data_IF_036593331802
#
_entry.id   IF_036593331802
#
_cell.length_a   1.000
_cell.length_b   1.000
_cell.length_c   1.000
_cell.angle_alpha   90.00
_cell.angle_beta   90.00
_cell.angle_gamma   90.00
#
_symmetry.space_group_name_H-M   'P 1'
#
loop_
_entity.id
_entity.type
_entity.pdbx_description
1 polymer ?
#
# COMPACT_ATOMS: atom_id res chain seq x y z
N UNK A 1 -17.41 12.42 -62.56
CA UNK A 1 -18.99 12.76 -62.88
C UNK A 1 -19.25 12.94 -61.77
N UNK A 2 -19.67 14.27 -62.22
CA UNK A 2 -20.57 15.15 -61.22
C UNK A 2 -21.63 14.66 -60.87
N UNK A 3 -22.56 15.00 -59.38
CA UNK A 3 -23.69 15.72 -59.85
C UNK A 3 -23.44 16.79 -57.87
N UNK A 4 -23.65 17.78 -57.76
CA UNK A 4 -24.30 18.36 -56.52
C UNK A 4 -25.51 18.48 -56.91
N UNK A 5 -26.87 18.96 -55.73
CA UNK A 5 -27.53 19.66 -55.73
C UNK A 5 -28.30 19.72 -54.18
N UNK A 6 -27.78 20.99 -53.25
CA UNK A 6 -28.27 22.12 -52.98
C UNK A 6 -29.84 21.92 -52.27
N UNK A 7 -29.96 22.80 -50.83
CA UNK A 7 -30.29 23.79 -49.98
C UNK A 7 -31.51 23.54 -50.55
N UNK A 8 -32.04 24.05 -48.77
CA UNK A 8 -32.88 25.26 -48.55
C UNK A 8 -33.62 25.57 -47.13
N UNK A 9 -33.41 26.31 -46.54
CA UNK A 9 -33.88 26.95 -45.31
C UNK A 9 -35.01 27.14 -45.47
N UNK A 10 -35.44 27.32 -44.10
CA UNK A 10 -36.67 28.52 -43.68
C UNK A 10 -36.11 28.63 -42.41
N UNK A 11 -36.03 30.30 -41.89
CA UNK A 11 -36.33 30.50 -40.62
C UNK A 11 -37.46 30.64 -39.73
N UNK A 12 -38.07 30.88 -38.61
CA UNK A 12 -38.69 31.33 -38.26
C UNK A 12 -38.69 31.64 -36.43
N UNK A 13 -38.28 32.52 -35.36
CA UNK A 13 -38.71 32.64 -34.29
C UNK A 13 -39.58 33.67 -34.07
N UNK A 14 -40.29 34.31 -33.40
CA UNK A 14 -39.41 34.06 -31.73
C UNK A 14 -41.09 33.81 -30.40
N UNK A 15 -39.86 34.25 -29.91
CA UNK A 15 -40.96 34.76 -28.17
C UNK A 15 -41.83 33.34 -27.68
N UNK A 16 -41.67 33.45 -26.06
CA UNK A 16 -41.24 34.52 -25.08
C UNK A 16 -40.78 34.09 -23.47
N UNK A 17 -40.37 34.70 -22.83
CA UNK A 17 -39.61 34.85 -21.42
C UNK A 17 -40.43 33.68 -20.49
N UNK A 18 -39.47 32.97 -19.75
CA UNK A 18 -39.77 32.51 -18.45
C UNK A 18 -38.63 32.65 -17.76
N UNK A 19 -38.45 33.74 -16.57
CA UNK A 19 -38.02 33.48 -15.45
C UNK A 19 -38.03 32.01 -14.79
N UNK A 20 -37.08 31.63 -14.46
CA UNK A 20 -36.90 30.67 -13.03
C UNK A 20 -35.53 29.57 -12.90
N UNK A 21 -35.16 30.24 -11.65
CA UNK A 21 -34.25 29.92 -10.67
C UNK A 21 -32.76 28.78 -11.36
N UNK A 22 -32.07 30.15 -11.01
CA UNK A 22 -30.61 29.22 -11.14
C UNK A 22 -30.74 28.35 -9.66
N UNK A 23 -30.66 26.91 -9.97
CA UNK A 23 -30.40 25.84 -9.08
C UNK A 23 -28.51 25.75 -9.04
N UNK A 24 -28.20 26.42 -8.60
CA UNK A 24 -26.83 26.13 -7.84
C UNK A 24 -27.14 24.47 -7.08
N UNK A 25 -26.30 23.76 -8.24
CA UNK A 25 -25.27 22.56 -7.59
C UNK A 25 -24.41 22.61 -6.74
N UNK A 26 -25.69 23.27 -5.33
CA UNK A 26 -24.04 23.07 -4.04
C UNK A 26 -23.81 21.29 -3.85
N UNK A 27 -22.37 21.15 -4.60
CA UNK A 27 -21.47 20.21 -4.52
C UNK A 27 -20.96 20.02 -3.31
N UNK A 28 -21.59 20.41 -1.64
CA UNK A 28 -20.83 19.83 -0.42
C UNK A 28 -21.01 18.62 -0.36
N UNK A 29 -19.97 17.99 -0.57
CA UNK A 29 -19.50 17.01 -0.26
C UNK A 29 -19.87 16.25 1.36
N UNK A 30 -20.64 15.36 1.35
CA UNK A 30 -21.39 15.56 2.74
C UNK A 30 -20.09 14.74 3.77
N UNK A 31 -19.40 15.41 4.68
CA UNK A 31 -18.78 15.41 5.24
C UNK A 31 -19.63 14.19 6.08
N UNK A 32 -19.18 12.50 6.22
CA UNK A 32 -19.52 11.53 7.10
C UNK A 32 -19.88 12.05 8.56
N UNK A 33 -20.56 11.94 8.77
CA UNK A 33 -21.22 12.08 10.54
C UNK A 33 -20.28 11.33 10.86
N UNK A 34 -19.02 11.76 11.76
CA UNK A 34 -18.45 11.53 13.16
C UNK A 34 -18.62 10.92 14.18
N UNK A 35 -20.17 10.98 14.34
CA UNK A 35 -20.84 10.87 15.53
C UNK A 35 -22.04 10.36 15.21
N UNK A 36 -22.55 9.59 16.35
CA UNK A 36 -23.77 8.32 16.49
C UNK A 36 -24.89 9.21 16.64
N UNK A 37 -25.75 9.30 16.30
CA UNK A 37 -27.31 10.00 17.14
C UNK A 37 -27.60 10.44 18.31
N UNK A 38 -27.02 9.82 18.98
CA UNK A 38 -27.03 10.28 20.94
C UNK A 38 -25.51 10.71 20.91
N UNK A 39 -24.70 11.01 19.82
CA UNK A 39 -23.77 12.22 19.99
C UNK A 39 -22.43 11.26 20.47
N UNK A 40 -22.57 10.56 20.65
CA UNK A 40 -21.40 9.19 20.77
C UNK A 40 -20.47 9.29 19.37
N UNK A 41 -19.13 9.41 19.55
CA UNK A 41 -18.24 9.36 18.59
C UNK A 41 -18.49 7.52 18.15
N UNK A 42 -18.16 7.62 16.72
CA UNK A 42 -18.36 6.35 15.67
C UNK A 42 -17.16 5.44 16.75
N UNK A 43 -17.52 4.30 16.59
CA UNK A 43 -16.61 3.16 17.37
C UNK A 43 -15.22 3.04 15.66
N UNK A 44 -14.22 2.99 16.38
CA UNK A 44 -13.16 2.66 15.57
C UNK A 44 -12.31 1.27 15.84
N UNK A 45 -11.70 0.65 14.65
CA UNK A 45 -10.76 0.04 14.45
C UNK A 45 -9.50 0.52 14.69
N UNK A 46 -8.38 -0.37 15.30
CA UNK A 46 -6.81 0.27 14.73
C UNK A 46 -6.44 -0.40 13.99
N UNK A 47 -5.83 -0.23 12.62
CA UNK A 47 -5.11 -0.76 11.37
C UNK A 47 -3.65 -0.51 11.35
N UNK A 48 -2.68 -1.35 11.49
CA UNK A 48 -1.58 -1.28 11.41
C UNK A 48 -0.64 -1.90 10.15
N UNK A 49 -0.56 -1.10 8.94
CA UNK A 49 0.06 -1.32 7.50
C UNK A 49 1.65 -1.36 7.47
N UNK A 50 2.21 -2.55 7.39
CA UNK A 50 3.43 -2.71 6.82
C UNK A 50 4.07 -3.17 5.98
N UNK A 51 4.88 -2.04 4.75
CA UNK A 51 5.01 -2.91 3.83
C UNK A 51 7.11 -3.38 3.74
N UNK A 52 7.36 -3.76 3.47
CA UNK A 52 9.06 -4.43 3.23
C UNK A 52 9.85 -5.25 2.34
N UNK A 53 10.56 -5.05 1.76
CA UNK A 53 11.75 -5.90 1.06
C UNK A 53 12.37 -6.49 2.32
N UNK A 54 12.06 -6.89 3.13
CA UNK A 54 13.30 -7.30 4.43
C UNK A 54 13.74 -8.93 4.22
N UNK A 55 13.79 -9.30 3.18
CA UNK A 55 14.54 -10.80 2.56
C UNK A 55 15.86 -10.21 2.47
N UNK A 56 16.48 -11.49 3.65
CA UNK A 56 18.39 -11.32 3.43
C UNK A 56 18.99 -12.31 3.27
N UNK A 57 20.01 -12.41 2.60
CA UNK A 57 20.70 -13.38 1.82
C UNK A 57 20.60 -13.69 0.54
N UNK A 58 21.98 -14.17 -0.05
CA UNK A 58 21.96 -14.37 -1.69
C UNK A 58 21.03 -14.69 -2.23
N UNK A 59 20.05 -15.36 -2.09
CA UNK A 59 18.93 -16.52 -2.02
C UNK A 59 17.87 -15.56 -2.30
N UNK A 60 17.38 -14.43 -1.94
CA UNK A 60 16.28 -13.88 -1.79
C UNK A 60 15.12 -14.44 -0.95
N UNK A 61 15.33 -14.71 0.33
CA UNK A 61 14.64 -15.56 0.95
C UNK A 61 14.80 -15.09 2.47
N UNK A 62 13.58 -15.45 3.41
CA UNK A 62 13.58 -15.12 4.93
C UNK A 62 14.25 -15.84 5.90
N UNK A 63 14.58 -16.84 5.57
CA UNK A 63 15.34 -18.28 6.34
C UNK A 63 16.86 -17.97 7.37
N UNK A 64 17.11 -16.71 7.13
CA UNK A 64 18.10 -16.04 7.43
C UNK A 64 17.29 -15.45 9.37
N UNK A 65 15.83 -14.94 9.07
CA UNK A 65 15.38 -14.66 10.43
C UNK A 65 15.18 -13.40 10.79
N UNK A 66 16.08 -12.29 9.73
CA UNK A 66 16.51 -10.60 10.33
C UNK A 66 15.03 -10.10 10.15
N UNK A 67 14.50 -10.43 8.52
CA UNK A 67 13.28 -9.69 8.39
C UNK A 67 11.89 -10.34 9.10
N UNK A 68 11.74 -11.75 9.34
CA UNK A 68 10.56 -12.77 10.08
C UNK A 68 10.96 -12.01 11.54
N UNK A 69 11.88 -11.65 12.15
CA UNK A 69 12.20 -10.71 13.62
C UNK A 69 11.63 -10.01 13.47
N UNK A 70 11.66 -8.35 12.53
CA UNK A 70 11.24 -7.15 12.23
C UNK A 70 9.74 -7.44 12.15
N UNK A 71 9.46 -7.87 10.94
CA UNK A 71 8.02 -7.76 10.70
C UNK A 71 6.87 -8.71 12.02
N UNK A 72 8.00 -9.59 13.05
CA UNK A 72 7.32 -10.13 14.38
C UNK A 72 7.09 -9.01 15.54
N UNK A 73 8.01 -8.01 15.43
CA UNK A 73 8.49 -6.79 16.27
C UNK A 73 6.95 -5.72 16.26
N UNK A 74 7.12 -5.50 14.90
CA UNK A 74 5.92 -4.53 14.59
C UNK A 74 4.64 -4.69 14.31
N UNK A 75 4.41 -6.17 14.54
CA UNK A 75 2.64 -6.66 14.70
C UNK A 75 1.88 -5.64 13.42
N UNK A 76 2.16 -5.93 12.21
CA UNK A 76 1.26 -5.50 11.56
C UNK A 76 0.04 -6.42 11.23
N UNK A 77 -1.42 -5.80 11.09
CA UNK A 77 -2.53 -5.86 10.48
C UNK A 77 -2.83 -6.37 9.24
N UNK A 78 -1.80 -5.74 8.10
CA UNK A 78 -1.90 -5.50 7.00
C UNK A 78 -0.17 -6.03 6.42
N UNK A 79 0.58 -7.03 6.20
CA UNK A 79 1.91 -7.13 5.90
C UNK A 79 2.22 -7.00 4.30
N UNK A 80 2.60 -6.23 3.32
CA UNK A 80 2.94 -6.39 2.23
C UNK A 80 4.39 -6.38 1.91
N UNK A 81 4.54 -8.10 1.71
CA UNK A 81 6.17 -8.50 1.48
C UNK A 81 6.10 -9.45 0.48
N UNK A 82 7.89 -8.40 0.04
CA UNK A 82 8.11 -8.95 -1.46
C UNK A 82 9.20 -9.65 -1.11
N UNK A 83 9.79 -10.34 -2.18
CA UNK A 83 10.82 -11.29 -2.50
C UNK A 83 10.20 -12.55 -1.47
N UNK A 84 8.96 -13.23 -1.34
CA UNK A 84 7.88 -13.59 0.05
C UNK A 84 8.60 -15.63 -0.08
N UNK A 85 10.14 -15.84 0.13
CA UNK A 85 10.68 -17.30 -0.29
C UNK A 85 11.06 -16.69 1.06
N UNK A 86 10.20 -19.09 1.59
CA UNK A 86 10.56 -19.20 2.97
C UNK A 86 11.02 -21.02 2.89
N UNK A 87 12.02 -20.97 3.04
CA UNK A 87 12.71 -22.98 3.10
C UNK A 87 12.46 -23.00 1.95
N UNK A 88 11.83 -24.79 2.12
CA UNK A 88 11.09 -25.34 0.52
C UNK A 88 10.45 -24.68 0.01
N UNK A 89 9.69 -23.82 0.33
CA UNK A 89 8.65 -23.13 -1.12
C UNK A 89 7.65 -23.73 -0.88
N UNK A 90 7.34 -24.74 0.43
CA UNK A 90 6.01 -25.26 0.33
C UNK A 90 5.17 -24.50 1.11
N UNK A 91 3.40 -24.59 0.68
CA UNK A 91 2.61 -24.07 1.47
C UNK A 91 2.73 -23.97 2.74
N UNK A 92 3.64 -25.34 3.42
CA UNK A 92 3.52 -25.07 4.88
C UNK A 92 4.58 -24.81 5.42
N UNK A 93 5.77 -24.11 4.48
CA UNK A 93 6.73 -23.35 5.37
C UNK A 93 6.51 -22.11 5.19
N UNK A 94 5.61 -21.53 4.17
CA UNK A 94 4.75 -19.94 3.87
C UNK A 94 3.40 -19.91 5.27
N UNK A 95 2.95 -20.88 5.67
CA UNK A 95 2.01 -21.00 6.73
C UNK A 95 2.81 -20.55 8.06
N UNK A 96 3.52 -21.29 8.41
CA UNK A 96 4.30 -21.09 9.52
C UNK A 96 5.17 -20.00 9.51
N UNK A 97 5.73 -19.24 8.59
CA UNK A 97 6.45 -17.84 9.03
C UNK A 97 5.36 -17.01 8.89
N UNK A 98 3.65 -16.98 8.40
CA UNK A 98 3.03 -16.28 8.55
C UNK A 98 2.25 -16.66 9.56
N UNK A 99 2.26 -17.66 10.20
CA UNK A 99 2.16 -17.54 12.04
C UNK A 99 2.41 -17.01 12.83
N UNK A 100 4.58 -17.12 12.48
CA UNK A 100 5.06 -16.44 13.41
C UNK A 100 5.09 -15.09 13.37
N UNK A 101 4.81 -14.10 12.31
CA UNK A 101 5.05 -12.96 11.63
C UNK A 101 3.59 -12.39 12.34
N UNK A 102 2.63 -12.76 12.35
CA UNK A 102 0.84 -12.36 12.29
C UNK A 102 0.58 -13.14 13.54
N UNK A 103 0.63 -14.45 13.33
CA UNK A 103 -0.09 -15.09 14.46
C UNK A 103 -1.00 -16.21 14.14
N UNK A 104 -1.28 -17.13 14.86
CA UNK A 104 -2.10 -18.11 14.55
C UNK A 104 -3.85 -17.58 14.34
N UNK A 105 -3.94 -18.45 12.65
CA UNK A 105 -5.22 -18.09 11.80
C UNK A 105 -5.62 -16.78 11.03
N UNK A 106 -4.12 -16.25 11.11
CA UNK A 106 -3.48 -15.32 10.34
C UNK A 106 -3.82 -15.51 8.96
N UNK A 107 -4.40 -14.50 7.45
CA UNK A 107 -4.48 -15.18 6.09
C UNK A 107 -3.48 -14.40 5.20
N UNK A 108 -3.11 -15.44 4.14
CA UNK A 108 -2.58 -14.88 3.43
C UNK A 108 -2.23 -14.89 1.67
N UNK A 109 -1.92 -14.13 0.97
CA UNK A 109 -1.66 -14.53 -0.02
C UNK A 109 -0.41 -14.28 -0.56
N UNK A 110 0.33 -15.28 -1.39
CA UNK A 110 1.71 -15.48 -2.04
C UNK A 110 1.79 -15.75 -3.55
N UNK A 111 1.98 -14.80 -4.29
CA UNK A 111 1.90 -15.24 -5.59
C UNK A 111 3.23 -16.68 -5.67
N UNK A 112 3.08 -17.47 -6.86
CA UNK A 112 3.24 -18.83 -6.88
C UNK A 112 4.23 -18.88 -7.10
N UNK A 113 5.47 -19.61 -5.79
CA UNK A 113 7.07 -19.89 -5.83
C UNK A 113 7.43 -20.30 -6.78
N UNK A 114 7.10 -21.32 -7.36
CA UNK A 114 7.55 -22.30 -8.47
C UNK A 114 7.09 -21.49 -10.11
N UNK A 115 6.22 -20.57 -10.46
CA UNK A 115 6.16 -19.13 -11.14
C UNK A 115 7.41 -18.58 -10.91
N UNK A 116 6.87 -17.46 -10.15
CA UNK A 116 7.95 -16.70 -9.79
C UNK A 116 9.09 -16.60 -8.46
N UNK A 117 10.32 -16.34 -9.15
CA UNK A 117 11.18 -15.97 -8.31
C UNK A 117 11.74 -15.63 -7.19
N UNK A 118 11.16 -14.30 -7.28
CA UNK A 118 10.96 -13.42 -6.30
C UNK A 118 9.30 -13.16 -6.20
N UNK A 119 8.61 -13.64 -6.02
CA UNK A 119 6.94 -13.56 -5.43
C UNK A 119 7.19 -12.25 -4.26
N UNK A 120 5.54 -11.34 -4.92
CA UNK A 120 5.15 -10.50 -3.83
C UNK A 120 3.82 -11.57 -3.15
N UNK A 121 3.57 -10.90 -1.43
CA UNK A 121 2.77 -11.61 -1.23
C UNK A 121 2.13 -10.45 -0.31
N UNK A 122 0.86 -10.96 0.54
CA UNK A 122 0.08 -10.20 1.60
C UNK A 122 -0.29 -11.19 2.46
N UNK A 123 -0.32 -10.26 4.27
CA UNK A 123 -0.24 -11.56 5.19
C UNK A 123 -1.32 -10.51 5.65
N UNK A 124 -2.69 -10.93 6.64
CA UNK A 124 -3.31 -9.98 7.40
C UNK A 124 -3.95 -10.82 8.22
N UNK A 125 -4.07 -10.55 9.69
CA UNK A 125 -4.56 -10.89 10.77
C UNK A 125 -7.03 -10.50 10.32
N UNK A 126 -6.71 -10.39 9.15
CA UNK A 126 -8.72 -10.32 8.73
C UNK A 126 -8.78 -11.04 7.57
N UNK A 127 -9.97 -11.86 7.26
CA UNK A 127 -10.55 -12.42 6.18
C UNK A 127 -9.79 -11.44 4.86
N UNK A 128 -9.62 -12.62 4.01
CA UNK A 128 -9.54 -12.04 2.52
C UNK A 128 -10.67 -13.05 1.67
N UNK A 129 -11.09 -11.95 1.05
CA UNK A 129 -12.65 -11.92 0.15
C UNK A 129 -12.23 -12.55 -0.62
N UNK A 130 -11.22 -12.09 -1.47
CA UNK A 130 -10.49 -12.40 -2.63
C UNK A 130 -8.75 -11.67 -2.57
N UNK A 131 -8.29 -12.60 -4.02
CA UNK A 131 -7.03 -12.54 -3.79
C UNK A 131 -6.77 -12.81 -5.01
N UNK A 132 -5.44 -12.52 -5.82
CA UNK A 132 -4.64 -12.58 -7.21
C UNK A 132 -3.75 -11.96 -7.37
N UNK A 133 -3.04 -12.48 -8.63
CA UNK A 133 -2.29 -11.36 -9.16
C UNK A 133 -2.60 -10.38 -10.20
N UNK A 134 -2.21 -9.79 -10.26
CA UNK A 134 -2.32 -8.65 -11.77
C UNK A 134 -0.84 -8.68 -12.42
N UNK A 135 -1.29 -9.24 -13.70
CA UNK A 135 0.09 -9.49 -15.23
C UNK A 135 1.05 -7.69 -14.88
N UNK A 136 2.10 -7.96 -14.50
CA UNK A 136 3.45 -6.94 -14.94
C UNK A 136 3.78 -7.61 -15.76
N UNK A 137 3.31 -6.48 -17.34
CA UNK A 137 4.50 -7.08 -18.39
C UNK A 137 5.80 -6.58 -18.69
N UNK A 138 6.13 -5.89 -17.69
CA UNK A 138 7.36 -5.46 -17.37
C UNK A 138 8.30 -6.69 -16.96
N UNK A 139 7.97 -7.50 -16.70
CA UNK A 139 8.78 -8.44 -15.73
C UNK A 139 8.46 -10.01 -16.30
N UNK A 140 9.39 -11.32 -15.58
CA UNK A 140 8.41 -12.04 -15.24
C UNK A 140 8.50 -13.27 -14.09
N UNK A 141 9.38 -12.57 -13.42
CA UNK A 141 9.68 -13.09 -11.90
C UNK A 141 9.17 -12.72 -10.68
N UNK A 142 7.98 -11.73 -11.19
CA UNK A 142 7.09 -11.54 -10.13
C UNK A 142 5.76 -10.70 -10.95
N UNK A 143 4.33 -10.79 -10.24
CA UNK A 143 3.06 -9.96 -10.55
C UNK A 143 2.93 -8.94 -9.51
N UNK A 144 1.70 -8.13 -9.54
CA UNK A 144 1.59 -7.29 -8.66
C UNK A 144 0.17 -7.59 -7.74
N UNK A 145 1.39 -8.39 -6.88
CA UNK A 145 0.35 -9.22 -5.72
C UNK A 145 -1.01 -8.53 -4.94
N UNK A 146 -2.36 -8.65 -4.78
CA UNK A 146 -3.23 -8.26 -4.48
C UNK A 146 -4.20 -8.94 -3.67
N UNK A 147 -5.31 -9.04 -2.23
CA UNK A 147 -6.09 -8.92 -1.79
C UNK A 147 -7.16 -7.51 -1.69
N UNK A 148 -8.56 -8.64 -1.83
CA UNK A 148 -9.46 -7.56 -0.68
C UNK A 148 -10.10 -8.16 0.29
N UNK A 149 -9.75 -7.28 1.42
CA UNK A 149 -9.48 -7.70 3.14
C UNK A 149 -10.84 -7.30 3.69
N UNK A 150 -11.54 -7.76 4.25
CA UNK A 150 -12.42 -7.62 4.76
C UNK A 150 -12.30 -6.82 6.47
N UNK A 151 -12.16 -5.75 6.35
CA UNK A 151 -12.06 -5.05 7.67
C UNK A 151 -13.06 -4.74 8.30
N UNK A 152 -13.12 -4.99 9.39
CA UNK A 152 -14.05 -4.54 10.67
C UNK A 152 -14.96 -2.76 9.90
N UNK A 153 -15.91 -2.62 9.38
CA UNK A 153 -16.59 -1.56 9.17
C UNK A 153 -17.44 -1.77 7.99
N UNK A 154 -17.86 -0.72 7.12
CA UNK A 154 -18.58 -0.41 5.81
C UNK A 154 -17.70 -0.72 4.50
N UNK A 155 -16.25 -0.45 4.54
CA UNK A 155 -15.64 -0.54 3.57
C UNK A 155 -14.37 -1.22 3.61
N UNK A 156 -13.86 -2.16 2.76
CA UNK A 156 -13.18 -3.14 2.15
C UNK A 156 -11.78 -2.34 2.22
N UNK A 157 -10.96 -2.90 2.22
CA UNK A 157 -8.89 -2.96 1.86
C UNK A 157 -8.59 -3.26 0.69
N UNK A 158 -8.18 -2.64 -0.38
CA UNK A 158 -7.35 -3.63 -1.14
C UNK A 158 -6.44 -3.00 -1.24
N UNK A 159 -5.47 -4.46 -0.79
CA UNK A 159 -3.94 -3.88 -1.01
C UNK A 159 -3.54 -4.67 -1.65
N UNK A 160 -2.69 -3.64 -1.78
CA UNK A 160 -1.82 -4.40 -3.74
C UNK A 160 0.09 -4.08 -2.56
N UNK A 161 0.50 -5.63 -3.41
CA UNK A 161 2.37 -5.53 -2.80
C UNK A 161 2.88 -5.32 -3.67
N UNK A 162 3.67 -4.58 -4.01
CA UNK A 162 4.70 -4.38 -5.16
C UNK A 162 6.11 -4.35 -5.34
N UNK A 163 6.84 -4.57 -6.44
CA UNK A 163 8.56 -5.09 -6.34
C UNK A 163 8.44 -4.63 -7.61
N UNK A 164 8.61 -3.00 -8.11
CA UNK A 164 9.13 -2.39 -9.33
C UNK A 164 10.74 -3.19 -9.38
N UNK A 165 10.72 -2.71 -10.59
CA UNK A 165 12.24 -3.04 -11.27
C UNK A 165 13.29 -1.71 -10.63
N UNK A 166 14.80 -2.57 -10.90
CA UNK A 166 15.47 -1.88 -10.26
C UNK A 166 16.25 -0.80 -10.78
N UNK A 167 15.81 -1.53 -12.34
CA UNK A 167 16.57 -0.93 -13.71
C UNK A 167 15.35 0.46 -14.33
N UNK A 168 16.26 1.35 -13.88
CA UNK A 168 15.62 2.67 -14.83
C UNK A 168 14.15 3.48 -14.08
N UNK A 169 14.06 4.87 -13.76
CA UNK A 169 12.90 5.52 -13.57
C UNK A 169 11.25 5.44 -15.05
N UNK A 170 11.83 5.26 -15.76
CA UNK A 170 10.94 4.93 -17.26
C UNK A 170 10.43 3.33 -17.02
N UNK A 171 11.15 2.77 -16.86
CA UNK A 171 10.35 1.54 -16.51
C UNK A 171 9.19 1.46 -14.97
N UNK A 172 10.02 1.87 -14.46
CA UNK A 172 8.86 1.98 -12.89
C UNK A 172 8.08 2.68 -13.44
N UNK A 173 7.90 4.15 -13.84
CA UNK A 173 6.66 4.51 -14.76
C UNK A 173 5.84 3.84 -15.74
N UNK A 174 6.39 3.02 -16.15
CA UNK A 174 5.51 2.14 -17.24
C UNK A 174 5.14 1.34 -15.68
N UNK A 175 5.44 0.65 -15.15
CA UNK A 175 4.99 -0.45 -13.93
C UNK A 175 3.74 0.09 -13.42
N UNK A 176 4.30 1.66 -12.98
CA UNK A 176 3.20 2.66 -11.95
C UNK A 176 2.00 2.99 -12.75
N UNK A 177 2.32 3.11 -14.15
CA UNK A 177 0.89 3.68 -15.25
C UNK A 177 0.03 2.24 -15.44
N UNK A 178 1.16 1.10 -14.93
CA UNK A 178 -0.16 -0.08 -15.60
C UNK A 178 -0.64 -0.92 -14.60
N UNK A 179 -0.45 -0.41 -13.31
CA UNK A 179 -0.80 -0.86 -11.99
C UNK A 179 -2.09 0.56 -11.75
N UNK A 180 -1.71 1.77 -11.98
CA UNK A 180 -2.95 2.63 -12.12
C UNK A 180 -4.34 2.11 -12.59
N UNK A 181 -4.40 2.04 -13.78
CA UNK A 181 -5.27 1.21 -14.93
C UNK A 181 -5.64 0.15 -14.28
N UNK A 182 -4.67 -1.18 -13.69
CA UNK A 182 -5.27 -2.35 -13.10
C UNK A 182 -6.34 -2.37 -12.06
N UNK A 183 -5.73 -0.84 -10.75
CA UNK A 183 -6.53 -0.37 -10.00
C UNK A 183 -8.05 0.36 -10.77
N UNK A 184 -7.77 1.03 -11.24
CA UNK A 184 -9.37 2.02 -11.78
C UNK A 184 -10.19 0.65 -12.25
N UNK A 185 -9.73 -0.17 -12.98
CA UNK A 185 -10.52 -1.10 -14.07
C UNK A 185 -10.95 -1.94 -12.80
N UNK A 186 -10.35 -2.64 -11.58
CA UNK A 186 -10.52 -4.09 -10.76
C UNK A 186 -11.54 -3.19 -9.37
N UNK A 187 -11.22 -2.00 -8.59
CA UNK A 187 -11.37 -1.42 -7.46
C UNK A 187 -12.57 -0.78 -7.45
N UNK A 188 -13.41 -1.52 -6.78
CA UNK A 188 -14.59 -0.42 -6.42
C UNK A 188 -14.55 0.86 -5.86
N UNK A 189 -15.02 1.71 -6.74
CA UNK A 189 -15.23 3.17 -5.72
C UNK A 189 -15.49 3.43 -4.42
N UNK A 190 -14.95 4.04 -3.50
CA UNK A 190 -14.85 4.04 -2.76
C UNK A 190 -14.46 3.43 -1.66
N UNK A 191 -14.01 2.07 -1.73
CA UNK A 191 -12.79 0.75 -1.07
C UNK A 191 -11.55 1.65 -0.75
N UNK A 192 -11.31 1.05 0.39
CA UNK A 192 -10.00 1.36 1.01
C UNK A 192 -8.73 1.02 -0.14
N UNK A 193 -7.58 1.71 -0.54
CA UNK A 193 -6.33 1.22 -1.60
C UNK A 193 -5.31 1.76 -0.62
N UNK A 194 -4.46 0.54 -0.85
CA UNK A 194 -3.00 0.76 -0.06
C UNK A 194 -1.75 -0.31 -1.02
N UNK A 195 -1.19 0.62 -1.33
CA UNK A 195 -0.15 0.12 -2.03
C UNK A 195 1.40 0.63 -1.30
N UNK A 196 2.22 -0.83 -1.81
CA UNK A 196 3.29 -0.46 -0.58
C UNK A 196 4.32 -1.98 -0.95
N UNK A 197 5.35 -1.83 -1.01
CA UNK A 197 6.39 -2.46 -1.02
C UNK A 197 7.78 -1.52 -1.87
N UNK A 198 8.47 -2.79 -2.35
CA UNK A 198 9.71 -2.09 -2.93
C UNK A 198 9.58 -1.40 -4.16
N UNK A 199 9.43 0.21 -4.38
CA UNK A 199 9.18 0.65 -5.38
C UNK A 199 10.46 0.76 -6.34
N UNK A 200 11.74 0.67 -5.36
CA UNK A 200 13.36 1.00 -6.12
C UNK A 200 13.30 2.39 -6.41
N UNK A 201 12.32 3.04 -6.03
CA UNK A 201 12.84 4.54 -6.23
C UNK A 201 13.96 5.14 -5.80
N UNK A 202 14.77 5.96 -6.53
CA UNK A 202 15.88 6.91 -6.09
C UNK A 202 15.63 8.01 -5.45
N UNK A 203 14.34 8.93 -5.47
CA UNK A 203 13.88 9.36 -5.07
C UNK A 203 12.70 9.48 -5.29
N UNK A 204 11.94 10.72 -4.31
CA UNK A 204 10.10 10.82 -3.70
C UNK A 204 9.94 11.54 -5.05
N UNK A 205 10.25 11.87 -5.93
CA UNK A 205 9.95 13.00 -6.79
C UNK A 205 9.92 12.13 -8.45
N UNK A 206 9.98 10.90 -8.68
CA UNK A 206 10.19 10.40 -9.76
C UNK A 206 8.88 9.84 -10.30
N UNK A 207 9.03 9.90 -11.87
CA UNK A 207 7.87 9.30 -12.36
C UNK A 207 6.53 8.44 -11.52
N UNK A 208 7.28 6.97 -11.11
CA UNK A 208 6.32 6.43 -10.82
C UNK A 208 5.55 6.77 -9.33
N UNK A 209 5.70 7.69 -8.52
CA UNK A 209 5.76 7.98 -7.27
C UNK A 209 4.21 9.33 -7.87
N UNK A 210 4.53 9.78 -8.81
CA UNK A 210 3.85 10.91 -9.36
C UNK A 210 2.80 10.48 -10.01
N UNK A 211 2.90 8.85 -10.65
CA UNK A 211 1.76 8.27 -11.64
C UNK A 211 0.57 7.67 -10.44
N UNK A 212 1.37 7.40 -9.24
CA UNK A 212 0.50 6.70 -7.93
C UNK A 212 -0.27 7.39 -7.52
N UNK A 213 0.00 9.01 -7.39
CA UNK A 213 -0.83 10.04 -6.85
C UNK A 213 -1.76 10.46 -6.86
N UNK A 214 -2.41 9.77 -8.38
CA UNK A 214 -3.52 10.04 -9.05
C UNK A 214 -4.81 9.00 -8.40
N UNK A 215 -4.27 7.91 -7.18
CA UNK A 215 -5.15 7.06 -7.03
C UNK A 215 -4.80 6.61 -5.12
N UNK A 216 -3.52 7.32 -4.52
CA UNK A 216 -2.71 6.96 -3.54
C UNK A 216 -2.08 8.44 -3.34
N UNK A 217 -1.79 8.61 -1.74
CA UNK A 217 -1.12 10.05 -1.18
C UNK A 217 0.16 8.89 -1.25
N UNK A 218 0.63 10.14 -1.69
CA UNK A 218 2.78 9.92 -2.47
C UNK A 218 3.04 11.06 -1.56
N UNK A 219 2.98 12.32 -0.88
CA UNK A 219 2.92 13.35 -0.69
C UNK A 219 3.54 13.60 0.63
N UNK A 220 4.66 14.25 0.75
CA UNK A 220 4.53 15.02 2.52
C UNK A 220 3.99 15.12 3.60
N UNK A 221 4.07 14.69 5.06
CA UNK A 221 5.12 13.91 5.14
C UNK A 221 5.21 12.57 5.22
N UNK A 222 6.43 12.03 4.91
CA UNK A 222 7.30 10.80 4.50
C UNK A 222 6.87 10.48 5.76
N UNK A 223 6.88 8.83 5.79
CA UNK A 223 7.72 7.37 7.49
C UNK A 223 9.03 8.14 7.64
N UNK A 224 9.62 8.35 8.65
CA UNK A 224 10.74 8.77 8.81
C UNK A 224 11.27 7.88 10.38
N UNK A 225 12.50 7.45 10.43
CA UNK A 225 12.80 6.65 11.80
C UNK A 225 13.12 7.76 12.52
N UNK A 226 13.90 7.62 14.02
CA UNK A 226 14.20 8.57 14.99
C UNK A 226 14.92 9.75 14.90
N UNK A 227 15.79 9.51 13.79
CA UNK A 227 16.35 10.62 13.55
C UNK A 227 16.05 11.46 11.99
N UNK A 228 14.77 11.40 11.70
CA UNK A 228 13.91 11.78 10.47
C UNK A 228 14.38 11.51 8.97
N UNK A 229 15.02 10.14 9.64
CA UNK A 229 15.60 9.81 7.94
C UNK A 229 14.21 8.99 7.09
N UNK A 230 14.34 9.26 6.23
CA UNK A 230 12.76 8.60 5.36
C UNK A 230 13.63 7.79 4.10
N UNK A 231 14.91 7.73 4.26
CA UNK A 231 15.02 6.58 3.22
C UNK A 231 14.96 4.99 3.73
N UNK A 232 14.76 4.52 2.60
CA UNK A 232 14.75 2.86 3.51
C UNK A 232 15.51 2.06 2.75
N UNK A 233 16.15 1.97 1.39
CA UNK A 233 16.94 1.21 1.41
C UNK A 233 18.37 1.20 2.42
N UNK A 234 19.38 -0.06 2.36
CA UNK A 234 20.17 -0.11 4.01
C UNK A 234 21.24 0.85 3.88
N UNK A 235 21.64 1.68 3.07
CA UNK A 235 22.37 3.19 3.50
C UNK A 235 21.59 4.41 3.55
N UNK A 236 20.60 3.88 3.68
CA UNK A 236 19.70 5.16 4.03
C UNK A 236 19.77 6.50 3.24
N UNK A 237 19.85 6.12 1.76
CA UNK A 237 20.01 7.07 0.57
C UNK A 237 18.85 7.25 -0.30
N UNK A 238 18.24 6.02 -0.16
CA UNK A 238 17.47 6.20 -1.46
C UNK A 238 15.71 5.56 -0.20
N UNK A 239 14.83 6.54 -1.40
CA UNK A 239 13.37 5.73 -0.65
C UNK A 239 12.80 4.52 -1.79
N UNK A 240 13.19 3.07 -1.28
CA UNK A 240 12.86 2.45 -2.35
C UNK A 240 11.64 1.61 -1.41
N UNK A 241 11.70 1.84 -0.46
CA UNK A 241 10.09 1.25 0.17
C UNK A 241 8.85 2.26 0.50
N UNK A 242 7.85 1.74 0.50
CA UNK A 242 6.88 2.65 0.61
C UNK A 242 5.51 2.38 0.99
N UNK A 243 4.61 3.10 1.71
CA UNK A 243 3.34 2.37 2.28
C UNK A 243 2.15 3.82 1.78
N UNK A 244 1.62 4.00 0.78
CA UNK A 244 0.90 4.58 0.03
C UNK A 244 -0.44 4.19 0.21
N UNK A 245 -1.77 5.71 0.66
CA UNK A 245 -2.84 4.79 1.10
C UNK A 245 -3.96 5.74 0.16
N UNK A 246 -4.86 5.35 -0.34
CA UNK A 246 -6.18 6.40 -0.60
C UNK A 246 -6.47 7.33 0.18
N UNK A 247 -6.91 8.33 -0.59
CA UNK A 247 -7.60 10.10 0.40
C UNK A 247 -8.38 9.44 1.36
N UNK A 248 -9.38 8.29 1.50
CA UNK A 248 -10.28 8.24 2.03
C UNK A 248 -9.26 7.44 3.15
N UNK A 249 -8.67 6.39 2.92
CA UNK A 249 -8.30 5.86 4.19
C UNK A 249 -7.10 7.01 4.65
N UNK A 250 -6.64 7.40 4.15
CA UNK A 250 -5.40 8.61 4.31
C UNK A 250 -5.79 9.88 5.87
N UNK A 251 -7.57 10.26 4.86
CA UNK A 251 -8.63 10.35 6.31
C UNK A 251 -8.41 10.01 7.60
N UNK A 252 -8.34 8.67 8.02
CA UNK A 252 -7.84 8.03 9.17
C UNK A 252 -6.54 7.68 9.92
N UNK A 253 -5.56 8.29 8.84
CA UNK A 253 -4.26 8.33 9.64
C UNK A 253 -3.80 9.29 11.09
N UNK A 254 -3.57 8.00 11.60
CA UNK A 254 -2.49 8.76 13.19
C UNK A 254 -1.59 8.17 13.54
N UNK A 255 -0.40 8.97 14.31
CA UNK A 255 1.20 8.24 14.66
C UNK A 255 1.33 7.05 15.15
N UNK A 256 1.97 6.28 14.09
CA UNK A 256 2.80 4.94 14.74
C UNK A 256 3.30 5.39 15.81
N UNK A 257 2.73 4.39 16.82
CA UNK A 257 3.37 4.19 18.26
C UNK A 257 3.82 2.80 18.43
N UNK A 258 4.70 2.60 19.07
CA UNK A 258 5.57 1.82 19.92
C UNK A 258 6.50 1.99 21.04
N UNK A 259 5.78 1.24 22.05
CA UNK A 259 6.26 1.55 23.09
C UNK A 259 6.03 3.17 23.62
N UNK A 260 7.19 3.48 24.09
CA UNK A 260 6.82 5.16 24.27
C UNK A 260 7.13 6.21 23.29
N UNK A 261 7.45 5.55 22.14
CA UNK A 261 7.50 6.23 21.05
C UNK A 261 6.36 7.10 19.70
N UNK A 262 6.71 7.91 19.33
CA UNK A 262 5.62 8.27 18.49
C UNK A 262 5.63 9.26 16.90
N UNK A 263 5.29 8.59 16.01
CA UNK A 263 5.61 8.76 14.44
C UNK A 263 4.66 9.53 13.92
N UNK A 264 4.51 10.83 13.88
CA UNK A 264 3.46 11.19 13.14
C UNK A 264 2.77 11.04 11.65
N UNK A 265 3.47 11.14 10.90
CA UNK A 265 3.71 10.60 9.44
C UNK A 265 3.72 9.05 9.32
N UNK A 266 4.26 7.91 9.78
CA UNK A 266 4.57 6.78 10.12
C UNK A 266 6.06 6.54 10.33
N UNK A 267 6.34 5.25 10.28
CA UNK A 267 7.51 4.89 10.70
C UNK A 267 8.37 3.66 9.65
N UNK A 268 9.78 4.61 9.15
CA UNK A 268 11.01 3.67 9.03
C UNK A 268 11.87 2.77 10.50
N UNK A 269 11.69 1.64 9.81
CA UNK A 269 11.95 0.52 11.00
C UNK A 269 13.44 0.43 10.75
N UNK A 270 14.51 1.00 11.37
CA UNK A 270 16.06 0.91 11.13
C UNK A 270 16.25 0.34 12.63
N UNK A 271 16.55 -1.34 12.93
CA UNK A 271 16.69 -1.23 14.34
C UNK A 271 18.06 -0.90 14.48
N UNK A 272 19.09 -0.39 13.92
CA UNK A 272 20.37 0.19 14.26
C UNK A 272 20.10 1.08 14.80
N UNK A 273 19.09 1.63 14.63
CA UNK A 273 18.70 3.31 15.66
C UNK A 273 17.71 3.55 16.46
N UNK A 274 16.59 2.38 16.14
CA UNK A 274 15.70 2.43 17.25
C UNK A 274 15.72 2.02 18.66
N UNK A 275 15.29 2.57 19.76
CA UNK A 275 15.62 2.23 20.77
C UNK A 275 14.42 3.11 21.63
N UNK A 276 14.15 2.39 22.83
CA UNK A 276 14.36 0.73 23.25
C UNK A 276 14.39 -0.32 22.00
N UNK A 277 15.91 -0.88 21.19
CA UNK A 277 15.09 -2.50 20.61
C UNK A 277 14.18 -3.22 21.31
N UNK A 278 13.75 -3.30 22.55
CA UNK A 278 12.52 -4.17 23.53
C UNK A 278 11.17 -3.67 23.04
N UNK A 279 11.05 -2.70 22.38
CA UNK A 279 9.65 -2.43 21.88
C UNK A 279 9.47 -2.95 20.97
N UNK A 280 10.60 -3.60 19.85
CA UNK A 280 10.42 -4.33 18.76
C UNK A 280 10.90 -5.92 19.14
N UNK A 281 10.63 -5.89 19.80
CA UNK A 281 10.84 -8.11 20.64
C UNK A 281 9.82 -8.48 19.16
N UNK A 282 10.49 -9.72 18.70
CA UNK A 282 12.22 -10.08 18.81
C UNK A 282 13.07 -9.79 18.11
N UNK A 283 12.79 -8.25 17.60
CA UNK A 283 13.83 -7.69 16.60
C UNK A 283 15.14 -7.69 17.12
N UNK A 284 16.02 -7.67 16.76
CA UNK A 284 17.34 -6.88 17.30
C UNK A 284 18.22 -6.18 16.62
N UNK A 285 19.34 -5.61 17.30
CA UNK A 285 19.84 -4.18 16.88
C UNK A 285 20.78 -4.64 15.68
N UNK A 286 20.90 -5.85 15.21
CA UNK A 286 21.87 -6.21 14.05
C UNK A 286 21.07 -6.67 12.77
N UNK A 287 19.76 -6.83 13.41
CA UNK A 287 18.63 -7.03 12.40
C UNK A 287 18.64 -6.36 10.92
N UNK A 288 18.85 -4.81 10.65
CA UNK A 288 18.91 -3.81 9.83
C UNK A 288 20.05 -3.61 9.47
N UNK A 289 21.20 -4.45 9.82
CA UNK A 289 22.98 -4.83 9.42
C UNK A 289 23.12 -5.72 9.10
N UNK A 290 22.30 -6.95 9.20
CA UNK A 290 22.76 -7.78 8.40
C UNK A 290 23.29 -8.40 7.17
N UNK A 291 23.87 -9.39 7.39
CA UNK A 291 25.00 -9.42 5.66
C UNK A 291 23.65 -9.48 4.89
N UNK A 292 23.52 -8.47 3.40
CA UNK A 292 22.51 -8.50 2.89
C UNK A 292 20.84 -8.07 2.70
N UNK A 293 20.67 -7.50 3.81
CA UNK A 293 20.01 -6.67 4.23
C UNK A 293 19.88 -5.39 3.74
N UNK A 294 19.09 -5.20 2.24
CA UNK A 294 18.73 -4.25 1.44
C UNK A 294 17.50 -3.39 1.61
N UNK A 295 16.99 -3.76 2.85
CA UNK A 295 15.99 -2.75 3.22
C UNK A 295 15.05 -2.47 4.09
N UNK A 296 14.70 -1.58 4.86
CA UNK A 296 13.80 -1.13 6.16
C UNK A 296 12.77 -1.34 5.50
N UNK A 297 11.44 -1.67 7.02
CA UNK A 297 10.34 -1.42 6.83
C UNK A 297 9.55 0.08 6.84
N UNK A 298 8.60 0.25 5.87
CA UNK A 298 7.34 1.36 6.27
C UNK A 298 6.73 0.67 7.00
N UNK A 299 5.73 1.78 7.91
CA UNK A 299 4.80 1.54 8.71
C UNK A 299 3.90 2.70 8.85
N UNK A 300 2.63 2.55 8.65
CA UNK A 300 1.68 3.10 8.84
C UNK A 300 0.71 3.26 9.74
N UNK A 301 0.31 3.88 10.71
CA UNK A 301 -1.21 3.32 11.39
C UNK A 301 -2.33 4.23 11.15
N UNK A 302 -3.33 3.26 10.81
CA UNK A 302 -5.15 4.27 10.78
C UNK A 302 -5.89 4.15 11.62
N UNK A 303 -7.10 4.62 11.94
CA UNK A 303 -7.96 4.83 12.83
C UNK A 303 -9.04 4.83 12.42
N UNK A 304 -9.71 3.47 11.56
CA UNK A 304 -10.94 3.24 10.52
C UNK A 304 -12.09 3.63 11.17
N UNK A 305 -13.67 3.74 10.94
CA UNK A 305 -14.79 3.79 11.32
C UNK A 305 -15.11 2.29 11.15
N UNK A 306 -15.83 1.69 12.39
CA UNK A 306 -16.46 -0.05 12.55
C UNK A 306 -17.86 0.55 11.65
N UNK A 307 -18.35 1.35 12.01
CA UNK A 307 -19.93 1.42 11.54
C UNK A 307 -20.19 2.86 10.56
#
# INVERSE_FOLDING_TARGET
MLLACSSSSNSAAPSDAGAGGDAALDGSASEGSTTLPDGAPLPREHLRIVAGNLSTGNNQNYDSGEGERIFTGLKGDVILIQEFNIGDKSPAAAQTFVETVCGPGCSYFQEPPATYNIPNGIITRFPILASGSWDDPSTTDRDFAWAQIDLPGPVDLYAVSVHLLTTGATQRATQATNLVALVNANVPAGSYVVIGGDLNTENRSEAATTTFDSIVDTEAPYPADAAKNDNTNQPRSKPHDWVMASPNLMASIVPVTIGAQSFSAGLVVDTRVYSPIADLAPALTTDSAATSMQHMAVVRDFMIPTE
#
